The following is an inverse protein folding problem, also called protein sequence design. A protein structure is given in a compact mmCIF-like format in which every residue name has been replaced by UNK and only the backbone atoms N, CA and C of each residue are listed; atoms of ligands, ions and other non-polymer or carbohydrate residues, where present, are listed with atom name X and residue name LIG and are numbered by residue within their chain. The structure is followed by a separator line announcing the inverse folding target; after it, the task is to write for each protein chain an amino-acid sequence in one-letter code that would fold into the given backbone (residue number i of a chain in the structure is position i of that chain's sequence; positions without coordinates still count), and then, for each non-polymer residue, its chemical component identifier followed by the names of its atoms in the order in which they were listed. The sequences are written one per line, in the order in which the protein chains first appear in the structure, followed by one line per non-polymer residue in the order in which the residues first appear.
data_IF_262319576297
#
_entry.id   IF_262319576297
#
_cell.length_a   1.000
_cell.length_b   1.000
_cell.length_c   1.000
_cell.angle_alpha   90.00
_cell.angle_beta   90.00
_cell.angle_gamma   90.00
#
_symmetry.space_group_name_H-M   'P 1'
#
loop_
_entity.id
_entity.type
_entity.pdbx_description
1 polymer ?
#
# COMPACT_ATOMS: atom_id res chain seq x y z
N UNK A 1 -0.20 14.38 -5.44
CA UNK A 1 1.29 15.15 -6.09
C UNK A 1 1.14 16.35 -5.43
N UNK A 2 0.25 17.25 -5.74
CA UNK A 2 0.00 18.63 -5.34
C UNK A 2 1.28 19.21 -3.89
N UNK A 3 1.17 18.30 -2.90
CA UNK A 3 1.87 18.14 -1.65
C UNK A 3 2.86 17.62 -1.59
N UNK A 4 3.57 17.02 -2.96
CA UNK A 4 4.79 16.83 -3.07
C UNK A 4 4.59 14.79 -2.85
N UNK A 5 3.79 14.12 -3.27
CA UNK A 5 3.33 13.28 -3.68
C UNK A 5 3.83 12.70 -4.46
N UNK A 6 5.31 10.87 -4.31
CA UNK A 6 5.81 10.50 -5.55
C UNK A 6 4.75 9.43 -6.55
N UNK A 7 3.42 8.99 -5.72
CA UNK A 7 2.81 8.27 -6.11
C UNK A 7 1.99 8.19 -7.55
N UNK A 8 1.86 8.95 -7.85
CA UNK A 8 1.50 9.30 -9.81
C UNK A 8 2.83 9.07 -10.75
N UNK A 9 3.91 9.93 -9.81
CA UNK A 9 5.18 9.77 -10.68
C UNK A 9 5.40 8.37 -11.16
N UNK A 10 5.94 7.60 -9.72
CA UNK A 10 6.24 6.09 -10.06
C UNK A 10 4.74 5.67 -10.56
N UNK A 11 3.44 5.61 -10.70
CA UNK A 11 2.58 4.95 -11.49
C UNK A 11 2.98 5.36 -12.97
N UNK A 12 3.25 6.37 -13.42
CA UNK A 12 3.35 6.69 -14.83
C UNK A 12 4.39 5.82 -15.11
N UNK A 13 5.21 5.67 -14.34
CA UNK A 13 6.60 5.18 -14.86
C UNK A 13 6.98 3.56 -14.39
N UNK A 14 5.83 3.00 -14.16
CA UNK A 14 5.14 1.65 -14.22
C UNK A 14 4.22 0.94 -14.63
N UNK A 15 3.45 2.15 -15.12
CA UNK A 15 1.82 2.06 -15.33
C UNK A 15 1.87 1.09 -16.91
N UNK A 16 0.96 -0.20 -16.37
CA UNK A 16 0.40 -0.84 -17.62
C UNK A 16 -0.42 -0.98 -18.38
N UNK A 17 -1.77 -0.47 -17.43
CA UNK A 17 -2.97 -0.36 -18.06
C UNK A 17 -3.71 0.95 -17.15
N UNK A 18 -4.28 1.82 -18.01
CA UNK A 18 -5.03 2.89 -17.55
C UNK A 18 -6.05 3.18 -17.62
N UNK A 19 -7.19 3.24 -16.82
CA UNK A 19 -8.50 3.24 -16.67
C UNK A 19 -9.38 4.28 -15.55
N UNK A 20 -10.20 4.92 -16.36
CA UNK A 20 -11.08 6.16 -15.34
C UNK A 20 -12.36 4.84 -14.97
N UNK A 21 -12.60 4.80 -13.83
CA UNK A 21 -13.67 3.82 -12.69
C UNK A 21 -15.25 4.98 -12.46
N UNK A 22 -16.34 4.20 -12.40
CA UNK A 22 -17.37 5.20 -12.16
C UNK A 22 -17.98 6.05 -13.66
N UNK A 23 -17.68 5.86 -14.51
CA UNK A 23 -17.67 6.55 -15.63
C UNK A 23 -19.59 7.19 -15.94
N UNK A 24 -20.01 6.22 -15.35
CA UNK A 24 -21.51 6.09 -15.52
C UNK A 24 -22.41 7.38 -13.97
N UNK A 25 -21.28 7.26 -12.86
CA UNK A 25 -21.62 8.05 -11.97
C UNK A 25 -21.52 9.34 -11.97
N UNK A 26 -21.93 10.30 -12.21
CA UNK A 26 -21.68 11.80 -12.12
C UNK A 26 -19.77 11.98 -11.74
N UNK A 27 -19.46 12.89 -11.94
CA UNK A 27 -17.89 13.27 -12.07
C UNK A 27 -17.08 13.17 -10.52
N UNK A 28 -18.07 13.46 -9.33
CA UNK A 28 -17.60 13.24 -8.49
C UNK A 28 -16.95 12.37 -7.66
N UNK A 29 -17.62 10.99 -8.78
CA UNK A 29 -16.87 10.25 -7.85
C UNK A 29 -15.97 9.44 -9.17
N UNK A 30 -15.18 9.62 -10.16
CA UNK A 30 -14.85 9.28 -10.79
C UNK A 30 -12.97 9.22 -10.54
N UNK A 31 -12.69 8.12 -10.75
CA UNK A 31 -11.37 8.00 -10.18
C UNK A 31 -10.56 7.15 -11.28
N UNK A 32 -9.00 7.46 -11.74
CA UNK A 32 -8.11 6.57 -12.31
C UNK A 32 -7.87 5.91 -11.35
N UNK A 33 -7.97 4.37 -11.92
CA UNK A 33 -6.99 3.52 -12.03
C UNK A 33 -6.03 3.12 -12.99
N UNK A 34 -4.98 2.82 -11.90
CA UNK A 34 -3.71 2.43 -13.59
C UNK A 34 -3.51 0.78 -12.32
N UNK A 35 -3.51 -0.10 -12.95
CA UNK A 35 -2.12 -1.10 -13.22
C UNK A 35 -0.93 -0.72 -13.57
N UNK A 36 -0.09 -1.38 -12.69
CA UNK A 36 1.56 -1.42 -12.70
C UNK A 36 1.78 -2.50 -12.65
N UNK A 37 3.23 -2.68 -13.26
CA UNK A 37 3.92 -3.47 -13.10
C UNK A 37 4.74 -3.56 -11.66
N UNK A 38 5.15 -4.59 -10.78
CA UNK A 38 5.30 -4.19 -9.31
C UNK A 38 6.91 -4.20 -9.34
N UNK A 39 7.64 -4.76 -10.28
CA UNK A 39 8.94 -4.73 -10.06
C UNK A 39 9.30 -3.21 -10.67
N UNK A 40 8.87 -2.90 -11.50
CA UNK A 40 9.16 -1.27 -12.27
C UNK A 40 8.73 -0.69 -10.87
N UNK A 41 7.53 -0.33 -10.52
CA UNK A 41 7.08 0.50 -9.43
C UNK A 41 8.00 0.37 -8.34
N UNK A 42 8.12 -0.72 -7.84
CA UNK A 42 9.59 -0.51 -6.66
C UNK A 42 11.00 0.20 -7.16
N UNK A 43 10.80 -0.20 -8.45
CA UNK A 43 12.10 0.56 -8.94
C UNK A 43 12.06 2.18 -8.88
N UNK A 44 10.92 2.60 -9.79
CA UNK A 44 10.55 4.25 -10.02
C UNK A 44 10.54 4.70 -8.46
N UNK A 45 9.98 3.96 -7.06
CA UNK A 45 10.16 4.58 -5.98
C UNK A 45 11.25 4.60 -5.32
N UNK A 46 11.85 3.65 -5.42
CA UNK A 46 13.23 3.64 -5.08
C UNK A 46 14.37 4.55 -5.67
N UNK A 47 14.05 4.64 -7.06
CA UNK A 47 14.61 5.55 -7.76
C UNK A 47 14.70 7.02 -7.24
N UNK A 48 13.30 7.36 -6.48
CA UNK A 48 13.01 9.06 -6.64
C UNK A 48 13.36 8.84 -5.17
N UNK A 49 13.05 7.88 -3.85
CA UNK A 49 13.98 7.86 -2.70
C UNK A 49 15.08 8.31 -3.11
N UNK A 50 16.03 7.65 -3.92
CA UNK A 50 17.61 7.30 -3.80
C UNK A 50 18.07 9.42 -3.86
N UNK A 51 17.22 9.92 -4.66
CA UNK A 51 17.42 11.82 -4.87
C UNK A 51 17.28 12.64 -3.77
N UNK A 52 16.70 11.68 -2.58
CA UNK A 52 16.30 12.86 -1.40
C UNK A 52 17.22 12.58 -0.47
N UNK A 53 17.56 13.34 0.79
CA UNK A 53 18.45 12.77 2.05
C UNK A 53 17.56 11.99 3.07
N UNK A 54 16.59 11.20 3.02
CA UNK A 54 16.18 10.31 3.84
C UNK A 54 16.87 8.54 4.14
N UNK A 55 17.21 9.00 5.28
CA UNK A 55 17.89 7.42 5.48
C UNK A 55 16.54 6.60 5.35
N UNK A 56 16.97 5.40 4.73
CA UNK A 56 16.25 4.07 4.89
C UNK A 56 16.99 2.71 6.05
N UNK A 57 16.27 2.58 6.77
CA UNK A 57 15.95 1.48 7.45
C UNK A 57 15.57 0.23 7.53
N UNK A 58 15.68 -0.65 6.31
CA UNK A 58 14.99 -1.98 6.56
C UNK A 58 15.03 -2.42 7.97
N UNK A 59 14.13 -2.78 8.88
CA UNK A 59 14.01 -3.46 10.04
C UNK A 59 12.49 -3.29 10.47
N UNK A 60 11.99 -4.18 11.08
CA UNK A 60 10.48 -4.38 11.81
C UNK A 60 10.62 -3.87 13.06
N UNK A 61 9.71 -2.50 13.20
CA UNK A 61 9.17 -1.76 14.35
C UNK A 61 8.14 -2.50 15.31
N UNK A 62 8.85 -2.93 16.32
CA UNK A 62 8.11 -3.93 17.41
C UNK A 62 7.37 -2.97 18.34
N UNK A 63 7.95 -1.74 18.73
CA UNK A 63 7.27 -0.68 19.66
C UNK A 63 7.61 0.59 19.37
N UNK A 64 6.46 1.31 20.53
CA UNK A 64 6.62 2.54 20.23
C UNK A 64 7.52 3.65 21.28
N UNK A 65 8.41 3.91 21.39
CA UNK A 65 8.78 4.83 22.67
C UNK A 65 8.12 5.88 23.09
N UNK A 66 7.26 6.07 23.97
CA UNK A 66 6.56 6.87 24.86
C UNK A 66 6.97 7.47 25.84
N UNK A 67 6.59 8.44 26.14
CA UNK A 67 7.02 9.55 27.50
C UNK A 67 5.73 10.33 27.79
N UNK A 68 4.55 9.86 28.72
CA UNK A 68 3.28 10.27 29.11
C UNK A 68 2.87 9.89 28.16
N UNK A 69 2.43 11.10 27.29
CA UNK A 69 1.31 11.01 25.98
C UNK A 69 2.26 11.44 24.90
N UNK A 70 3.41 11.06 25.22
CA UNK A 70 4.24 11.83 23.40
C UNK A 70 4.77 10.35 23.10
N UNK A 71 4.74 10.63 21.53
CA UNK A 71 5.43 9.68 21.20
C UNK A 71 7.29 10.08 20.92
N UNK A 72 7.89 9.52 21.57
CA UNK A 72 9.68 9.60 21.46
C UNK A 72 10.21 8.87 20.13
N UNK A 73 9.93 8.30 19.55
CA UNK A 73 10.45 7.33 18.27
C UNK A 73 9.93 6.27 18.63
N UNK A 74 10.95 5.26 18.08
CA UNK A 74 10.65 4.05 17.81
C UNK A 74 11.58 3.12 17.86
N UNK A 75 10.73 1.47 18.63
CA UNK A 75 11.81 0.51 18.99
C UNK A 75 11.88 -0.57 17.64
N UNK A 76 12.99 -1.09 17.08
CA UNK A 76 12.94 -1.92 16.07
C UNK A 76 13.69 -3.39 16.29
N UNK A 77 13.64 -4.43 15.79
CA UNK A 77 14.15 -5.67 16.47
C UNK A 77 15.78 -5.37 16.03
N UNK A 78 16.37 -4.35 16.21
CA UNK A 78 17.82 -3.79 16.14
C UNK A 78 18.36 -2.76 16.32
N UNK A 79 17.29 -1.64 16.77
CA UNK A 79 18.26 -0.26 16.44
C UNK A 79 16.76 0.15 18.06
N UNK A 80 16.82 1.40 18.59
CA UNK A 80 16.30 2.15 19.14
C UNK A 80 16.32 3.84 18.28
N UNK A 81 15.56 3.99 18.19
CA UNK A 81 15.26 5.51 16.65
C UNK A 81 14.58 6.36 17.38
N UNK A 82 14.94 7.93 17.87
CA UNK A 82 14.66 8.35 18.88
C UNK A 82 13.98 9.48 17.22
N UNK A 83 12.80 10.16 17.35
CA UNK A 83 12.42 10.65 16.67
C UNK A 83 10.85 12.05 17.15
N UNK A 84 11.43 13.48 16.51
CA UNK A 84 10.83 14.22 16.67
C UNK A 84 9.18 14.05 17.03
N UNK A 85 8.93 13.41 15.64
CA UNK A 85 7.83 12.98 14.95
C UNK A 85 7.72 11.75 14.61
N UNK A 86 6.84 10.58 14.50
CA UNK A 86 6.80 9.12 14.32
C UNK A 86 5.29 9.36 13.12
N UNK A 87 5.18 8.64 12.02
CA UNK A 87 4.55 8.67 11.18
C UNK A 87 4.01 7.34 10.75
N UNK A 88 3.08 6.50 11.32
CA UNK A 88 3.10 5.14 10.93
C UNK A 88 2.02 5.07 9.51
N UNK A 89 2.76 3.95 8.82
CA UNK A 89 1.87 3.92 7.44
C UNK A 89 1.69 1.93 7.17
N UNK A 90 1.23 1.77 8.12
CA UNK A 90 1.18 0.20 8.80
C UNK A 90 0.34 -0.23 7.37
N UNK A 91 0.02 -0.48 6.58
CA UNK A 91 -1.11 -0.68 5.28
C UNK A 91 -1.61 -1.58 5.74
N UNK A 92 -1.52 -3.10 5.18
CA UNK A 92 -2.65 -4.02 5.65
C UNK A 92 -1.79 -5.13 6.98
N UNK A 93 -0.62 -4.66 7.01
CA UNK A 93 0.11 -5.72 8.43
C UNK A 93 0.40 -5.97 9.50
N UNK A 94 -0.58 -4.32 9.92
CA UNK A 94 -0.96 -4.42 11.45
C UNK A 94 -1.60 -5.13 12.04
N UNK A 95 -1.53 -6.46 12.32
CA UNK A 95 -1.82 -7.73 12.97
C UNK A 95 -2.93 -8.31 12.16
N UNK A 96 -3.00 -8.17 10.88
CA UNK A 96 -3.14 -8.54 9.29
C UNK A 96 -3.62 -10.34 9.37
N UNK A 97 -4.64 -10.59 8.99
CA UNK A 97 -5.62 -12.03 8.82
C UNK A 97 -5.60 -11.89 7.39
N UNK A 98 -5.44 -13.12 6.91
CA UNK A 98 -5.78 -13.01 5.36
C UNK A 98 -7.26 -14.32 5.18
N UNK A 99 -7.61 -14.14 4.53
CA UNK A 99 -8.66 -15.35 4.34
C UNK A 99 -8.90 -15.66 3.26
N UNK A 100 -8.70 -17.17 3.02
CA UNK A 100 -8.83 -17.75 1.66
C UNK A 100 -9.53 -19.41 1.61
N UNK A 101 -10.98 -18.48 1.35
CA UNK A 101 -12.13 -19.32 1.18
C UNK A 101 -12.22 -19.48 3.08
N UNK A 102 -12.35 -20.77 4.17
CA UNK A 102 -12.11 -21.10 5.08
C UNK A 102 -11.02 -21.03 5.94
N UNK A 103 -9.92 -20.61 4.83
CA UNK A 103 -8.45 -21.02 5.83
C UNK A 103 -8.21 -19.40 6.17
N UNK A 104 -8.10 -19.18 7.64
CA UNK A 104 -7.51 -17.72 8.37
C UNK A 104 -6.10 -17.71 8.52
N UNK A 105 -5.14 -17.33 7.84
CA UNK A 105 -3.23 -17.45 7.92
C UNK A 105 -2.91 -15.27 8.63
N UNK A 106 -2.45 -15.73 9.47
CA UNK A 106 -1.76 -14.37 10.05
C UNK A 106 -0.57 -13.76 9.09
N UNK A 107 -0.74 -12.79 8.84
CA UNK A 107 -0.13 -11.93 7.76
C UNK A 107 -0.68 -10.73 6.88
N UNK A 108 -0.18 -9.38 6.48
CA UNK A 108 -0.94 -8.63 5.37
C UNK A 108 -0.23 -9.13 3.73
N UNK A 109 -0.21 -10.01 3.66
CA UNK A 109 0.70 -10.76 1.92
C UNK A 109 0.93 -12.61 2.47
N UNK A 110 0.75 -13.25 1.60
CA UNK A 110 0.87 -14.47 1.70
C UNK A 110 2.75 -14.48 1.48
N UNK A 111 3.14 -15.06 2.52
CA UNK A 111 4.62 -15.63 2.66
C UNK A 111 5.44 -14.42 3.22
N UNK A 112 4.40 -13.39 3.71
CA UNK A 112 5.04 -12.11 4.95
C UNK A 112 4.10 -12.18 6.29
N UNK A 113 4.91 -12.37 7.01
CA UNK A 113 4.30 -11.93 9.12
C UNK A 113 3.24 -10.95 8.87
N UNK A 114 2.81 -10.89 9.97
CA UNK A 114 1.66 -9.83 10.47
C UNK A 114 2.89 -9.12 11.55
N UNK A 115 2.65 -7.74 11.48
CA UNK A 115 2.95 -6.73 12.82
C UNK A 115 2.12 -7.07 13.64
N UNK A 116 2.31 -7.74 14.50
CA UNK A 116 1.78 -8.12 15.76
C UNK A 116 2.14 -7.09 16.79
N UNK A 117 3.64 -7.13 17.79
CA UNK A 117 4.08 -6.46 18.57
C UNK A 117 3.42 -4.95 18.81
N UNK A 118 3.60 -4.20 17.33
CA UNK A 118 3.64 -3.00 16.80
C UNK A 118 1.54 -2.87 17.38
N UNK A 119 0.83 -3.87 17.21
CA UNK A 119 -0.34 -3.44 17.02
C UNK A 119 -0.69 -4.03 18.38
N UNK A 120 -0.20 -4.71 19.20
CA UNK A 120 -0.40 -4.53 20.84
C UNK A 120 -0.11 -3.35 21.19
N UNK A 121 0.67 -2.55 20.79
CA UNK A 121 0.99 -1.09 21.66
C UNK A 121 0.44 -0.25 21.18
N UNK A 122 -0.26 -0.49 20.09
CA UNK A 122 -1.31 0.53 20.34
C UNK A 122 -2.54 0.43 20.72
N UNK A 123 -2.93 -0.74 21.29
CA UNK A 123 -4.08 -0.81 21.85
C UNK A 123 -3.65 -0.65 23.36
N UNK A 124 -2.37 -1.09 23.90
CA UNK A 124 -1.92 -0.51 25.43
C UNK A 124 -2.06 1.39 25.07
N UNK A 125 -2.13 2.14 24.06
CA UNK A 125 -2.22 3.61 23.90
C UNK A 125 -3.75 3.80 24.31
N UNK A 126 -4.60 2.68 24.24
CA UNK A 126 -5.57 3.25 24.34
C UNK A 126 -6.64 3.80 23.30
N UNK A 127 -5.79 3.40 22.12
CA UNK A 127 -5.94 4.34 20.48
C UNK A 127 -7.47 3.52 20.13
N UNK A 128 -8.74 3.84 19.31
CA UNK A 128 -9.60 3.69 19.08
C UNK A 128 -9.08 2.49 18.11
N UNK A 129 -9.55 1.45 17.90
CA UNK A 129 -9.24 0.47 17.18
C UNK A 129 -9.86 -0.56 16.61
N UNK A 130 -10.06 -0.55 15.18
CA UNK A 130 -10.94 -0.94 14.41
C UNK A 130 -10.30 -2.06 13.05
N UNK A 131 -10.77 -3.01 12.87
CA UNK A 131 -10.73 -3.72 12.11
C UNK A 131 -11.09 -3.27 10.55
N UNK A 132 -10.82 -3.18 9.63
CA UNK A 132 -10.81 -2.82 7.75
C UNK A 132 -10.63 -4.09 7.31
N UNK A 133 -11.15 -4.28 6.31
CA UNK A 133 -11.76 -5.55 4.97
C UNK A 133 -10.69 -5.02 4.03
N UNK A 134 -9.84 -5.29 3.33
CA UNK A 134 -9.59 -5.09 2.18
C UNK A 134 -9.99 -6.43 1.11
N UNK A 135 -10.10 -6.30 0.04
CA UNK A 135 -10.41 -7.64 -0.89
C UNK A 135 -9.88 -7.43 -2.16
N UNK A 136 -9.04 -8.73 -2.39
CA UNK A 136 -7.85 -8.80 -3.66
C UNK A 136 -9.30 -9.82 -4.85
N UNK A 137 -9.05 -9.35 -6.04
CA UNK A 137 -9.99 -10.60 -6.81
C UNK A 137 -8.97 -11.89 -7.07
N UNK A 138 -9.91 -13.02 -7.30
CA UNK A 138 -8.98 -14.18 -7.57
C UNK A 138 -8.19 -14.03 -8.95
N UNK A 139 -7.06 -14.91 -8.62
CA UNK A 139 -5.98 -15.10 -9.57
C UNK A 139 -6.45 -16.47 -10.67
N UNK A 140 -7.20 -16.25 -11.51
CA UNK A 140 -7.15 -17.34 -12.42
C UNK A 140 -6.46 -18.14 -13.62
N UNK A 141 -6.41 -19.52 -13.76
CA UNK A 141 -4.95 -19.98 -14.78
C UNK A 141 -6.01 -19.44 -15.64
N UNK A 142 -5.05 -19.07 -16.77
CA UNK A 142 -5.63 -18.39 -18.06
C UNK A 142 -6.16 -19.40 -19.02
N UNK A 143 -5.59 -20.66 -18.75
CA UNK A 143 -5.83 -21.82 -19.66
C UNK A 143 -7.33 -22.59 -19.10
N UNK A 144 -7.71 -21.89 -18.02
CA UNK A 144 -8.93 -22.35 -17.18
C UNK A 144 -10.53 -21.42 -17.53
N UNK A 145 -9.90 -20.03 -18.49
CA UNK A 145 -10.66 -19.32 -19.05
C UNK A 145 -11.13 -19.48 -20.67
N UNK A 146 -12.51 -18.95 -20.28
CA UNK A 146 -13.07 -18.92 -21.85
C UNK A 146 -13.40 -17.65 -22.72
N UNK A 147 -12.15 -17.43 -22.94
CA UNK A 147 -12.12 -15.91 -23.53
C UNK A 147 -13.12 -15.40 -24.86
N UNK A 148 -13.53 -16.33 -25.13
CA UNK A 148 -15.05 -15.72 -26.04
C UNK A 148 -16.12 -15.39 -25.22
N UNK A 149 -16.29 -15.83 -23.89
CA UNK A 149 -17.22 -15.17 -23.26
C UNK A 149 -17.06 -14.20 -22.32
N UNK A 150 -15.93 -13.48 -22.69
CA UNK A 150 -15.22 -11.99 -21.96
C UNK A 150 -15.85 -11.09 -22.58
N UNK A 151 -15.52 -10.11 -22.32
CA UNK A 151 -15.78 -9.17 -23.12
C UNK A 151 -14.06 -8.14 -22.78
N UNK A 152 -13.64 -7.92 -23.74
CA UNK A 152 -11.88 -7.15 -23.70
C UNK A 152 -12.50 -5.65 -23.02
N UNK A 153 -11.61 -5.33 -21.96
CA UNK A 153 -11.31 -3.87 -21.12
C UNK A 153 -10.10 -3.55 -21.15
N UNK A 154 -9.68 -3.24 -22.54
CA UNK A 154 -8.67 -2.16 -23.13
C UNK A 154 -8.24 -1.02 -22.19
N UNK A 155 -7.09 -0.83 -22.28
CA UNK A 155 -6.59 0.47 -21.52
C UNK A 155 -7.23 1.92 -22.56
N UNK A 156 -7.25 2.93 -21.73
CA UNK A 156 -7.95 4.19 -22.19
C UNK A 156 -6.82 5.06 -23.23
N UNK A 157 -7.24 5.38 -24.41
CA UNK A 157 -6.73 6.13 -25.32
C UNK A 157 -7.24 7.62 -25.76
N UNK A 158 -6.54 8.48 -25.86
CA UNK A 158 -5.14 8.71 -25.24
C UNK A 158 -4.76 8.06 -23.64
N UNK A 159 -3.76 8.06 -23.22
CA UNK A 159 -3.68 7.49 -21.84
C UNK A 159 -3.55 8.63 -20.84
N UNK A 160 -4.72 8.61 -20.10
CA UNK A 160 -5.16 9.43 -18.90
C UNK A 160 -4.46 9.27 -17.64
N UNK A 161 -2.70 10.41 -17.88
CA UNK A 161 -2.08 10.07 -16.94
C UNK A 161 -2.35 9.99 -15.68
N UNK A 162 -1.37 9.69 -14.36
CA UNK A 162 -1.87 9.77 -13.20
C UNK A 162 -0.93 11.03 -12.94
N UNK A 163 0.05 11.35 -12.98
CA UNK A 163 0.95 12.78 -12.58
C UNK A 163 0.39 13.70 -13.49
N UNK A 164 0.40 15.20 -13.10
CA UNK A 164 0.30 16.31 -13.55
C UNK A 164 1.18 17.06 -13.73
N UNK A 165 2.60 16.13 -14.15
CA UNK A 165 3.87 16.72 -14.82
C UNK A 165 4.29 15.55 -16.22
N UNK A 166 3.11 15.07 -16.58
CA UNK A 166 3.36 14.29 -17.74
C UNK A 166 2.46 14.94 -19.00
#
# INVERSE_FOLDING_TARGET
EAMGGLMPIATDMSGIQYRTLNTRKGDAVQALRVQCDRELYKKAVQKILGQTNIEIIEDEVIDLITDKKTVKGVITKKHKILAKRTILTTGTFLNGKMYTGDEVTSGGRIGDGAAIPLSKKLYDLELPMGRLKTGTPARIKLSSIDLNKMEEQPGEKPTPWMSIYN
#
